data_IF_617491478466
#
_entry.id   IF_617491478466
#
_cell.length_a   1.000
_cell.length_b   1.000
_cell.length_c   1.000
_cell.angle_alpha   90.00
_cell.angle_beta   90.00
_cell.angle_gamma   90.00
#
_symmetry.space_group_name_H-M   'P 1'
#
loop_
_entity.id
_entity.type
_entity.pdbx_description
1 polymer ?
#
# COMPACT_ATOMS: atom_id res chain seq x y z
N UNK A 1 51.57 -55.51 -17.27
CA UNK A 1 50.27 -55.97 -17.57
C UNK A 1 49.15 -55.45 -16.30
N UNK A 2 48.81 -54.97 -15.75
CA UNK A 2 47.87 -54.62 -14.85
C UNK A 2 47.09 -53.20 -14.16
N UNK A 3 46.04 -53.90 -14.74
CA UNK A 3 44.97 -52.23 -15.15
C UNK A 3 44.59 -52.11 -13.37
N UNK A 4 44.99 -50.81 -13.12
CA UNK A 4 44.54 -50.02 -11.78
C UNK A 4 43.38 -49.59 -11.80
N UNK A 5 42.18 -49.70 -11.36
CA UNK A 5 40.71 -49.27 -11.77
C UNK A 5 40.78 -48.11 -10.25
N UNK A 6 41.23 -46.77 -10.94
CA UNK A 6 40.64 -45.57 -10.29
C UNK A 6 38.93 -45.36 -9.88
N UNK A 7 38.78 -45.04 -8.80
CA UNK A 7 37.19 -44.92 -7.97
C UNK A 7 37.40 -43.05 -8.79
N UNK A 8 36.25 -42.48 -8.63
CA UNK A 8 35.79 -40.98 -8.89
C UNK A 8 35.83 -40.88 -6.95
N UNK A 9 36.13 -39.84 -6.70
CA UNK A 9 36.29 -38.63 -5.49
C UNK A 9 34.93 -38.10 -5.54
N UNK A 10 34.18 -38.48 -4.60
CA UNK A 10 32.64 -38.00 -4.60
C UNK A 10 32.73 -36.34 -3.57
N UNK A 11 32.84 -35.20 -4.73
CA UNK A 11 32.90 -34.32 -4.24
C UNK A 11 31.72 -34.04 -3.23
N UNK A 12 32.13 -33.82 -2.16
CA UNK A 12 31.07 -32.96 -0.99
C UNK A 12 31.05 -31.91 -1.06
N UNK A 13 29.97 -31.37 -1.49
CA UNK A 13 29.43 -29.80 -1.46
C UNK A 13 28.38 -29.36 -0.08
N UNK A 14 28.90 -28.85 0.43
CA UNK A 14 28.79 -28.09 1.59
C UNK A 14 27.33 -27.61 1.91
N UNK A 15 26.10 -27.92 1.25
CA UNK A 15 24.91 -27.17 1.46
C UNK A 15 24.67 -26.52 2.73
N UNK A 16 25.18 -25.22 3.27
CA UNK A 16 25.28 -24.48 4.73
C UNK A 16 24.73 -23.10 4.26
N UNK A 17 23.90 -23.15 3.58
CA UNK A 17 23.40 -21.98 3.24
C UNK A 17 21.46 -20.72 2.91
N UNK A 18 20.60 -22.14 2.33
CA UNK A 18 19.59 -22.44 2.24
C UNK A 18 18.40 -22.25 3.16
N UNK A 19 19.05 -22.82 4.45
CA UNK A 19 17.84 -23.06 5.31
C UNK A 19 16.77 -21.93 6.06
N UNK A 20 17.86 -20.52 6.61
CA UNK A 20 17.02 -19.75 7.14
C UNK A 20 16.08 -18.89 6.40
N UNK A 21 17.04 -18.57 5.16
CA UNK A 21 16.02 -17.31 4.21
C UNK A 21 14.38 -18.18 4.12
N UNK A 22 14.76 -19.75 3.59
CA UNK A 22 13.45 -20.15 2.72
C UNK A 22 12.51 -20.77 4.41
N UNK A 23 13.04 -20.91 5.24
CA UNK A 23 11.67 -20.98 6.68
C UNK A 23 11.18 -19.54 7.17
N UNK A 24 11.50 -18.55 6.95
CA UNK A 24 10.61 -17.49 7.14
C UNK A 24 9.40 -16.88 6.05
N UNK A 25 9.60 -18.02 5.08
CA UNK A 25 8.42 -18.21 3.88
C UNK A 25 7.90 -19.23 4.25
N UNK A 26 8.42 -20.55 4.74
CA UNK A 26 7.84 -21.67 4.18
C UNK A 26 7.34 -22.54 5.82
N UNK A 27 7.62 -21.43 6.81
CA UNK A 27 6.87 -21.98 8.03
C UNK A 27 5.71 -22.10 7.99
N UNK A 28 5.25 -22.41 6.93
CA UNK A 28 3.39 -22.62 6.69
C UNK A 28 2.77 -23.66 6.57
N UNK A 29 4.05 -24.79 6.62
CA UNK A 29 3.77 -26.39 6.47
C UNK A 29 4.56 -27.18 7.55
N UNK A 30 3.64 -27.10 8.16
CA UNK A 30 4.23 -28.38 9.46
C UNK A 30 5.06 -28.85 10.12
N UNK A 31 4.82 -28.44 11.86
CA UNK A 31 5.01 -29.00 12.73
C UNK A 31 4.06 -29.24 13.90
N UNK A 32 3.75 -30.18 14.02
CA UNK A 32 2.43 -30.77 14.89
C UNK A 32 3.48 -30.81 15.83
N UNK A 33 4.10 -29.71 16.77
CA UNK A 33 4.00 -30.12 18.33
C UNK A 33 2.53 -29.79 18.82
N UNK A 34 2.74 -30.86 20.02
CA UNK A 34 1.19 -31.06 20.72
C UNK A 34 1.13 -29.75 21.42
N UNK A 35 0.55 -28.34 21.20
CA UNK A 35 0.09 -27.93 21.90
C UNK A 35 -0.80 -28.33 22.97
N UNK A 36 -0.87 -28.70 24.17
CA UNK A 36 -2.34 -29.26 25.33
C UNK A 36 -3.78 -27.79 25.21
N UNK A 37 -4.53 -28.02 25.36
CA UNK A 37 -5.44 -27.46 24.70
C UNK A 37 -5.23 -26.72 26.00
N UNK A 38 -5.41 -24.98 25.40
CA UNK A 38 -6.31 -23.78 26.11
C UNK A 38 -7.37 -23.40 25.65
N UNK A 39 -8.06 -24.24 25.37
CA UNK A 39 -9.71 -24.12 25.20
C UNK A 39 -10.39 -23.96 26.61
N UNK A 40 -10.67 -22.71 27.03
CA UNK A 40 -11.42 -22.58 27.68
C UNK A 40 -11.57 -21.29 28.21
N UNK A 41 -12.26 -20.38 28.38
CA UNK A 41 -12.49 -18.93 29.44
C UNK A 41 -11.79 -17.70 28.40
N UNK A 42 -12.61 -17.53 26.97
CA UNK A 42 -12.57 -16.38 26.56
C UNK A 42 -14.34 -16.24 26.62
N UNK A 43 -14.96 -15.19 27.38
CA UNK A 43 -16.07 -14.89 26.58
C UNK A 43 -16.10 -14.22 25.25
N UNK A 44 -17.23 -13.97 24.89
CA UNK A 44 -17.11 -12.87 23.34
C UNK A 44 -16.33 -12.16 23.67
N UNK A 45 -15.10 -11.80 22.65
CA UNK A 45 -14.22 -10.76 22.60
C UNK A 45 -15.47 -9.41 22.70
N UNK A 46 -15.05 -8.43 23.65
CA UNK A 46 -15.74 -7.02 23.21
C UNK A 46 -15.77 -6.62 21.71
N UNK A 47 -17.42 -6.87 21.01
CA UNK A 47 -17.38 -6.34 19.87
C UNK A 47 -17.28 -4.80 20.16
N UNK A 48 -16.01 -3.70 19.94
CA UNK A 48 -16.40 -2.80 20.11
C UNK A 48 -17.33 -2.22 19.11
N UNK A 49 -18.60 -1.93 18.96
CA UNK A 49 -19.58 -1.26 18.21
C UNK A 49 -18.52 0.03 17.95
N UNK A 50 -17.83 0.23 16.71
CA UNK A 50 -17.03 1.50 16.74
C UNK A 50 -18.49 1.82 15.85
N UNK A 51 -18.88 2.92 16.40
CA UNK A 51 -20.53 3.57 15.93
C UNK A 51 -19.77 4.37 14.50
N UNK A 52 -20.31 3.73 13.07
CA UNK A 52 -20.02 4.46 11.96
C UNK A 52 -20.15 6.14 12.61
N UNK A 53 -19.27 6.48 12.64
CA UNK A 53 -19.14 8.03 12.56
C UNK A 53 -19.98 8.25 11.28
N UNK A 54 -21.41 8.70 10.84
CA UNK A 54 -21.76 9.02 10.15
C UNK A 54 -20.71 9.84 9.03
N UNK A 55 -20.11 9.50 8.71
CA UNK A 55 -19.03 10.87 7.77
C UNK A 55 -20.04 10.99 6.71
N UNK A 56 -21.14 12.39 6.56
CA UNK A 56 -21.87 12.77 5.54
C UNK A 56 -21.13 12.23 4.53
N UNK A 57 -21.67 11.57 3.52
CA UNK A 57 -20.89 11.34 2.46
C UNK A 57 -21.60 12.82 1.38
N UNK A 58 -20.73 13.15 0.43
CA UNK A 58 -20.78 14.41 0.01
C UNK A 58 -21.52 13.59 -1.34
N UNK A 59 -22.27 14.46 -2.01
CA UNK A 59 -23.39 14.41 -2.85
C UNK A 59 -22.54 15.28 -4.66
N UNK A 60 -21.23 14.74 -5.56
CA UNK A 60 -21.22 15.92 -5.90
C UNK A 60 -21.50 15.72 -7.91
N UNK A 61 -21.57 16.23 -8.21
CA UNK A 61 -22.15 16.79 -9.72
C UNK A 61 -20.70 16.97 -10.29
N UNK A 62 -20.77 15.43 -11.60
CA UNK A 62 -19.36 16.40 -12.44
C UNK A 62 -19.43 16.33 -14.03
N UNK A 63 -19.45 17.32 -14.28
CA UNK A 63 -19.96 18.08 -15.09
C UNK A 63 -19.14 17.60 -16.69
N UNK A 64 -19.66 17.69 -17.67
CA UNK A 64 -18.99 17.07 -19.10
C UNK A 64 -17.93 18.35 -19.64
N UNK A 65 -16.53 17.94 -19.47
CA UNK A 65 -15.56 19.00 -19.70
C UNK A 65 -15.38 19.52 -20.79
N UNK A 66 -15.26 21.08 -21.04
CA UNK A 66 -15.69 21.82 -22.40
C UNK A 66 -13.78 21.31 -22.81
N UNK A 67 -13.94 21.45 -24.01
CA UNK A 67 -13.02 21.30 -24.79
C UNK A 67 -12.56 22.81 -25.50
N UNK A 68 -11.32 23.35 -24.80
CA UNK A 68 -11.01 24.64 -25.65
C UNK A 68 -9.77 24.65 -26.42
N UNK A 69 -10.02 25.30 -27.96
CA UNK A 69 -8.67 25.26 -28.73
C UNK A 69 -9.08 24.16 -29.38
N UNK A 70 -7.59 23.58 -29.75
CA UNK A 70 -7.58 22.21 -30.22
C UNK A 70 -8.38 21.10 -30.37
N UNK A 71 -9.77 20.69 -30.62
CA UNK A 71 -10.50 19.74 -30.47
C UNK A 71 -9.64 18.21 -29.64
N UNK A 72 -10.33 17.77 -28.08
CA UNK A 72 -9.39 16.66 -27.54
C UNK A 72 -10.33 15.59 -27.79
N UNK A 73 -11.87 15.67 -28.69
CA UNK A 73 -12.67 14.68 -28.90
C UNK A 73 -13.75 14.49 -27.43
N UNK A 74 -14.92 14.17 -28.19
CA UNK A 74 -16.04 13.55 -27.70
C UNK A 74 -15.89 13.03 -26.71
N UNK A 75 -16.02 11.75 -27.21
CA UNK A 75 -15.19 10.62 -27.00
C UNK A 75 -14.52 10.36 -25.64
N UNK A 76 -13.01 11.14 -26.12
CA UNK A 76 -11.92 11.13 -24.87
C UNK A 76 -12.78 12.25 -23.83
N UNK A 77 -13.38 13.35 -24.14
CA UNK A 77 -14.03 14.06 -22.83
C UNK A 77 -14.53 13.43 -22.30
N UNK A 78 -15.70 12.26 -22.83
CA UNK A 78 -16.81 11.77 -21.73
C UNK A 78 -16.22 10.12 -21.46
N UNK A 79 -15.24 10.05 -21.76
CA UNK A 79 -14.17 8.82 -20.75
C UNK A 79 -13.39 9.46 -19.57
N UNK A 80 -13.08 11.02 -19.75
CA UNK A 80 -12.32 11.60 -19.02
C UNK A 80 -13.47 11.93 -17.66
N UNK A 81 -14.51 11.96 -18.09
CA UNK A 81 -15.56 12.10 -16.96
C UNK A 81 -15.90 10.73 -16.13
N UNK A 82 -16.32 9.93 -17.00
CA UNK A 82 -16.38 8.93 -16.37
C UNK A 82 -15.31 7.75 -15.60
N UNK A 83 -13.87 8.67 -15.68
CA UNK A 83 -12.59 7.83 -14.56
C UNK A 83 -13.14 8.97 -13.57
N UNK A 84 -12.75 10.12 -13.92
CA UNK A 84 -13.46 11.22 -11.86
C UNK A 84 -14.48 10.86 -11.51
N UNK A 85 -15.89 10.44 -12.02
CA UNK A 85 -17.30 9.70 -11.33
C UNK A 85 -16.38 8.46 -10.86
N UNK A 86 -15.80 7.57 -11.22
CA UNK A 86 -15.10 6.41 -10.33
C UNK A 86 -14.02 6.53 -9.79
N UNK A 87 -13.47 7.27 -9.73
CA UNK A 87 -12.54 7.68 -8.93
C UNK A 87 -13.00 8.96 -8.11
N UNK A 88 -13.68 9.55 -7.81
CA UNK A 88 -14.67 9.87 -7.15
C UNK A 88 -15.05 8.99 -5.69
N UNK A 89 -15.72 7.94 -6.54
CA UNK A 89 -16.95 7.33 -5.92
C UNK A 89 -15.98 6.00 -4.92
N UNK A 90 -14.79 5.92 -5.63
CA UNK A 90 -13.35 4.91 -5.28
C UNK A 90 -13.42 5.62 -3.61
N UNK A 91 -13.15 6.88 -3.31
CA UNK A 91 -13.02 7.46 -1.52
C UNK A 91 -13.83 7.08 -0.99
N UNK A 92 -15.21 6.56 -1.14
CA UNK A 92 -16.56 6.46 -0.68
C UNK A 92 -16.91 7.57 0.28
N UNK A 93 -16.31 8.37 0.43
CA UNK A 93 -16.71 10.26 1.35
C UNK A 93 -17.54 10.68 -0.01
N UNK A 94 -17.26 10.56 -1.14
CA UNK A 94 -17.78 11.64 -2.29
C UNK A 94 -18.56 10.56 -3.31
N UNK A 95 -20.10 11.09 -3.81
CA UNK A 95 -20.63 10.15 -4.32
C UNK A 95 -20.69 10.79 -5.54
N UNK A 96 -20.81 10.55 -6.76
CA UNK A 96 -20.93 10.50 -8.23
C UNK A 96 -22.60 11.06 -7.66
N UNK A 97 -22.94 12.38 -8.30
CA UNK A 97 -24.80 12.37 -8.13
C UNK A 97 -24.92 11.96 -9.38
N UNK A 98 -26.21 10.83 -9.97
CA UNK A 98 -26.68 10.16 -10.66
C UNK A 98 -26.76 10.95 -11.82
N UNK A 99 -26.41 11.13 -13.34
CA UNK A 99 -27.35 12.06 -14.51
C UNK A 99 -28.42 12.36 -14.37
N UNK A 100 -28.78 11.00 -14.04
CA UNK A 100 -30.73 10.85 -14.10
C UNK A 100 -31.43 11.48 -13.31
N UNK A 101 -30.27 12.96 -12.40
CA UNK A 101 -30.59 13.50 -10.67
C UNK A 101 -30.52 15.07 -11.51
N UNK A 102 -29.61 15.04 -12.81
CA UNK A 102 -29.33 16.51 -13.15
C UNK A 102 -30.56 17.46 -13.51
N UNK A 103 -31.22 18.58 -12.73
CA UNK A 103 -32.13 19.20 -13.25
C UNK A 103 -31.07 20.82 -13.41
N UNK A 104 -30.39 20.72 -13.77
CA UNK A 104 -29.31 21.50 -15.20
C UNK A 104 -28.27 21.26 -16.07
N UNK A 105 -27.94 21.70 -17.35
CA UNK A 105 -26.78 21.21 -17.98
C UNK A 105 -25.92 19.98 -17.44
N UNK A 106 -25.55 19.48 -18.27
CA UNK A 106 -24.30 18.75 -17.45
C UNK A 106 -23.11 18.56 -18.41
N UNK A 107 -23.24 19.86 -19.36
CA UNK A 107 -21.89 20.65 -20.06
C UNK A 107 -21.42 21.76 -19.04
N UNK A 108 -19.94 21.91 -19.00
CA UNK A 108 -19.18 22.99 -18.49
C UNK A 108 -19.34 24.28 -18.90
N UNK A 109 -19.70 25.14 -18.49
CA UNK A 109 -19.65 26.70 -19.10
C UNK A 109 -18.24 27.26 -18.89
N UNK A 110 -17.85 28.43 -19.72
CA UNK A 110 -16.53 28.22 -19.78
C UNK A 110 -16.20 28.93 -18.40
N UNK A 111 -15.11 28.54 -18.09
CA UNK A 111 -14.57 29.03 -16.53
C UNK A 111 -14.61 30.34 -16.01
N UNK A 112 -14.24 31.18 -17.35
CA UNK A 112 -14.59 32.49 -16.60
C UNK A 112 -16.02 32.88 -16.52
N UNK A 113 -17.00 32.36 -17.18
CA UNK A 113 -18.22 32.88 -17.13
C UNK A 113 -18.60 32.02 -15.13
N UNK A 114 -19.59 33.65 -15.18
CA UNK A 114 -19.69 32.63 -13.51
C UNK A 114 -21.77 32.35 -13.33
N UNK A 115 -21.98 31.35 -14.46
CA UNK A 115 -23.48 30.81 -14.53
C UNK A 115 -23.43 29.47 -14.02
N UNK A 116 -22.73 29.36 -12.94
CA UNK A 116 -23.82 28.36 -12.57
C UNK A 116 -25.14 28.42 -11.55
N UNK A 117 -26.40 27.35 -11.82
CA UNK A 117 -27.62 27.25 -11.19
C UNK A 117 -27.44 26.85 -9.84
N UNK A 118 -27.19 27.25 -9.29
CA UNK A 118 -26.80 26.68 -7.61
C UNK A 118 -27.79 25.95 -7.17
N UNK A 119 -28.87 27.10 -7.43
CA UNK A 119 -30.63 26.66 -6.33
C UNK A 119 -31.19 25.26 -7.29
N UNK A 120 -30.93 25.11 -8.82
CA UNK A 120 -31.09 23.98 -9.85
C UNK A 120 -30.17 22.59 -9.11
N UNK A 121 -29.07 22.73 -8.69
CA UNK A 121 -27.76 22.01 -8.07
C UNK A 121 -28.75 21.42 -6.82
N UNK A 122 -28.86 22.36 -5.97
CA UNK A 122 -29.16 21.82 -4.93
C UNK A 122 -30.52 21.14 -4.85
N UNK A 123 -31.50 21.36 -5.55
CA UNK A 123 -32.63 20.30 -5.95
C UNK A 123 -32.49 19.34 -6.41
N UNK A 124 -31.09 19.22 -7.30
CA UNK A 124 -31.10 17.99 -7.81
C UNK A 124 -30.06 17.13 -6.79
N UNK A 125 -29.90 17.83 -5.35
CA UNK A 125 -29.30 16.97 -4.17
C UNK A 125 -27.55 16.98 -4.65
N UNK A 126 -27.05 17.90 -5.29
CA UNK A 126 -25.66 17.89 -4.48
C UNK A 126 -25.04 18.86 -3.91
N UNK A 127 -24.23 18.40 -3.00
CA UNK A 127 -23.42 19.67 -2.21
C UNK A 127 -22.58 20.44 -2.89
N UNK A 128 -22.03 20.01 -4.20
CA UNK A 128 -20.81 20.00 -5.11
C UNK A 128 -21.10 19.65 -6.80
N UNK A 129 -20.35 20.85 -7.39
CA UNK A 129 -20.57 20.85 -8.68
C UNK A 129 -19.04 21.10 -9.34
N UNK A 130 -18.55 20.16 -10.16
CA UNK A 130 -17.37 19.64 -10.37
C UNK A 130 -17.49 20.08 -12.07
N UNK A 131 -16.97 21.49 -12.41
CA UNK A 131 -16.86 21.71 -13.75
C UNK A 131 -15.49 21.91 -14.29
N UNK A 132 -14.61 21.78 -15.72
CA UNK A 132 -13.75 22.31 -16.23
C UNK A 132 -13.70 22.32 -17.47
N UNK A 133 -12.57 23.60 -18.07
CA UNK A 133 -12.39 22.75 -19.33
C UNK A 133 -10.71 22.43 -19.80
N UNK A 134 -10.83 21.73 -21.03
CA UNK A 134 -9.61 20.83 -21.03
C UNK A 134 -8.71 21.21 -22.61
N UNK A 135 -7.68 21.30 -22.96
CA UNK A 135 -6.95 22.14 -23.73
C UNK A 135 -5.88 21.03 -23.89
N UNK A 136 -5.60 20.79 -25.56
CA UNK A 136 -4.15 20.81 -25.45
C UNK A 136 -3.43 21.34 -25.62
N UNK A 137 -2.18 21.59 -24.91
CA UNK A 137 -0.44 22.63 -25.06
C UNK A 137 0.49 21.61 -25.44
N UNK A 138 0.92 21.65 -26.47
CA UNK A 138 1.81 21.07 -27.34
C UNK A 138 1.84 19.24 -27.37
N UNK A 139 2.92 18.73 -26.39
CA UNK A 139 2.37 17.05 -26.33
C UNK A 139 1.70 16.50 -25.19
N UNK A 140 1.35 17.75 -24.49
CA UNK A 140 -0.06 17.38 -22.95
C UNK A 140 -1.09 17.79 -23.07
N UNK A 141 -1.95 17.31 -22.50
CA UNK A 141 -3.23 17.53 -22.15
C UNK A 141 -3.38 18.65 -20.76
N UNK A 142 -3.67 19.87 -20.61
CA UNK A 142 -4.02 20.37 -19.58
C UNK A 142 -5.37 20.70 -18.88
N UNK A 143 -6.16 19.88 -18.14
CA UNK A 143 -7.27 20.55 -17.57
C UNK A 143 -7.22 21.48 -16.57
N UNK A 144 -8.29 22.36 -16.49
CA UNK A 144 -8.36 23.72 -15.72
C UNK A 144 -9.86 23.30 -14.84
N UNK A 145 -9.92 23.08 -13.70
CA UNK A 145 -11.05 22.99 -12.95
C UNK A 145 -11.57 23.91 -11.79
N UNK A 146 -12.68 24.04 -11.64
CA UNK A 146 -13.33 24.84 -10.58
C UNK A 146 -14.24 24.09 -10.14
N UNK A 147 -14.41 23.62 -8.47
CA UNK A 147 -15.53 22.72 -7.69
C UNK A 147 -15.73 23.65 -6.33
N UNK A 148 -17.44 24.07 -6.82
CA UNK A 148 -18.58 24.97 -6.52
C UNK A 148 -19.10 24.26 -5.33
N UNK A 149 -19.00 24.82 -4.09
CA UNK A 149 -19.98 24.77 -2.97
C UNK A 149 -21.56 24.91 -3.68
N UNK A 150 -22.20 24.18 -3.80
CA UNK A 150 -23.54 23.85 -3.80
C UNK A 150 -24.64 25.22 -2.35
N UNK A 151 -24.21 24.76 -1.81
CA UNK A 151 -24.54 25.39 -0.65
C UNK A 151 -24.72 27.09 -0.66
N UNK A 152 -23.60 27.36 -0.93
CA UNK A 152 -22.96 28.52 -0.55
C UNK A 152 -22.90 29.69 -1.60
N UNK A 153 -22.86 28.48 -3.25
CA UNK A 153 -23.39 29.28 -4.24
C UNK A 153 -21.51 29.86 -4.42
N UNK A 154 -20.30 29.07 -4.10
CA UNK A 154 -19.13 29.81 -4.08
C UNK A 154 -17.70 28.91 -4.41
N UNK A 155 -17.20 28.89 -5.17
CA UNK A 155 -15.58 28.19 -5.27
C UNK A 155 -15.40 27.84 -3.67
N UNK A 156 -15.21 26.68 -4.06
CA UNK A 156 -14.55 25.73 -2.71
C UNK A 156 -12.69 25.63 -2.87
N UNK A 157 -12.64 25.70 -4.75
CA UNK A 157 -11.29 25.37 -5.11
C UNK A 157 -11.12 25.91 -6.32
N UNK A 158 -10.57 26.22 -6.91
CA UNK A 158 -9.89 26.13 -8.59
C UNK A 158 -8.62 25.05 -8.23
N UNK A 159 -8.29 24.44 -9.40
CA UNK A 159 -6.90 24.07 -9.89
C UNK A 159 -6.81 23.58 -11.11
N UNK A 160 -5.56 23.49 -11.69
CA UNK A 160 -5.05 23.03 -12.86
C UNK A 160 -4.18 21.37 -12.90
N UNK A 161 -4.45 20.41 -13.57
CA UNK A 161 -3.96 19.16 -13.65
C UNK A 161 -3.42 19.18 -15.25
N UNK A 162 -1.96 18.90 -15.35
CA UNK A 162 -1.43 18.43 -16.60
C UNK A 162 -0.90 17.15 -16.49
N UNK A 163 -0.87 16.39 -18.35
CA UNK A 163 -0.47 15.12 -17.97
C UNK A 163 -0.17 14.99 -19.37
N UNK A 164 0.34 13.93 -19.55
CA UNK A 164 0.84 13.17 -21.04
C UNK A 164 -0.39 12.97 -21.89
N UNK A 165 0.17 13.59 -23.64
CA UNK A 165 -1.63 13.43 -24.50
C UNK A 165 -2.51 12.21 -24.51
N UNK A 166 -1.97 11.21 -23.74
CA UNK A 166 -2.78 9.75 -23.96
C UNK A 166 -3.08 9.22 -22.34
N UNK A 167 -2.58 10.22 -21.30
CA UNK A 167 -2.94 10.11 -19.73
C UNK A 167 -3.92 10.22 -19.06
N UNK A 168 -5.12 10.64 -19.91
CA UNK A 168 -6.60 11.47 -19.68
C UNK A 168 -7.20 10.55 -18.25
N UNK A 169 -6.91 9.40 -18.34
CA UNK A 169 -6.76 8.21 -16.96
C UNK A 169 -6.39 9.02 -15.50
N UNK A 170 -5.17 9.09 -16.21
CA UNK A 170 -4.31 9.64 -14.76
C UNK A 170 -5.16 11.26 -14.66
N UNK A 171 -4.77 11.83 -15.61
CA UNK A 171 -5.28 13.47 -15.27
C UNK A 171 -7.07 13.16 -14.50
N UNK A 172 -7.81 12.47 -14.74
CA UNK A 172 -9.22 12.22 -13.94
C UNK A 172 -9.34 11.69 -12.67
N UNK A 173 -8.05 10.73 -12.44
CA UNK A 173 -7.98 10.33 -11.09
C UNK A 173 -7.37 11.50 -10.12
N UNK A 174 -6.25 12.61 -10.53
CA UNK A 174 -6.16 13.63 -10.26
C UNK A 174 -7.00 14.62 -10.11
N UNK A 175 -7.83 14.68 -11.11
CA UNK A 175 -8.94 15.80 -10.86
C UNK A 175 -10.09 15.26 -9.65
N UNK A 176 -10.13 14.13 -9.46
CA UNK A 176 -11.23 13.23 -8.50
C UNK A 176 -10.45 13.33 -7.05
N UNK A 177 -9.36 13.33 -6.56
CA UNK A 177 -8.37 13.38 -5.71
C UNK A 177 -8.80 14.72 -5.22
N UNK A 178 -7.94 16.30 -6.30
CA UNK A 178 -8.85 17.68 -5.53
C UNK A 178 -9.79 17.11 -5.43
N UNK A 179 -11.15 17.02 -5.69
CA UNK A 179 -12.33 16.73 -5.48
C UNK A 179 -12.61 16.93 -4.25
N UNK A 180 -12.42 15.36 -3.97
CA UNK A 180 -11.79 14.87 -2.82
C UNK A 180 -11.88 15.56 -1.39
N UNK A 181 -10.14 15.48 -1.92
CA UNK A 181 -9.67 17.11 -1.13
C UNK A 181 -10.49 18.31 -0.40
N UNK A 182 -11.03 18.67 -1.71
CA UNK A 182 -12.10 20.15 -1.53
C UNK A 182 -12.94 20.05 -0.81
N UNK A 183 -14.18 19.05 -0.95
CA UNK A 183 -15.29 18.43 0.17
C UNK A 183 -14.55 18.23 1.66
N UNK A 184 -13.66 17.63 1.87
CA UNK A 184 -12.95 16.56 2.74
C UNK A 184 -12.37 16.93 3.59
N UNK A 185 -11.58 18.28 3.50
CA UNK A 185 -9.80 18.88 3.84
C UNK A 185 -8.80 18.07 3.48
N UNK A 186 -9.01 16.35 3.21
CA UNK A 186 -7.72 15.42 2.87
C UNK A 186 -7.93 15.10 1.41
N UNK A 187 -7.12 15.12 1.08
CA UNK A 187 -7.05 14.79 -0.90
C UNK A 187 -6.86 13.03 -0.86
N UNK A 188 -7.76 12.97 -2.05
CA UNK A 188 -7.84 11.64 -2.67
C UNK A 188 -6.58 11.25 -2.58
N UNK A 189 -6.73 9.45 -2.94
CA UNK A 189 -5.57 8.64 -3.16
C UNK A 189 -6.32 7.86 -4.46
N UNK A 190 -6.94 8.23 -5.21
CA UNK A 190 -7.35 7.53 -6.94
C UNK A 190 -5.84 7.27 -7.68
N UNK A 191 -5.13 9.20 -7.73
CA UNK A 191 -3.52 8.96 -8.56
C UNK A 191 -2.73 8.37 -7.79
N UNK A 192 -3.04 7.65 -7.18
CA UNK A 192 -1.38 6.51 -6.45
C UNK A 192 -1.71 5.16 -6.88
N UNK A 193 -0.50 4.54 -6.53
CA UNK A 193 -0.42 3.05 -7.29
C UNK A 193 0.10 2.48 -6.07
N UNK A 194 -0.72 0.48 -6.01
CA UNK A 194 0.15 -0.25 -5.28
C UNK A 194 0.82 -0.86 -6.08
N UNK A 195 2.21 -1.39 -5.25
CA UNK A 195 3.33 -1.95 -5.55
C UNK A 195 2.74 -3.49 -4.89
N UNK A 196 2.59 -4.67 -5.27
CA UNK A 196 2.44 -5.65 -4.57
C UNK A 196 3.36 -7.53 -5.68
N UNK A 197 3.68 -7.92 -4.94
CA UNK A 197 4.29 -9.46 -5.64
C UNK A 197 3.23 -10.68 -6.38
N UNK A 198 3.96 -10.48 -7.46
CA UNK A 198 2.66 -11.98 -8.67
C UNK A 198 3.88 -12.57 -8.76
N UNK A 199 3.45 -14.05 -8.76
CA UNK A 199 4.28 -15.08 -9.74
C UNK A 199 3.33 -15.67 -10.87
N UNK A 200 2.29 -14.75 -11.67
CA UNK A 200 1.39 -14.80 -12.45
C UNK A 200 2.23 -15.15 -14.25
N UNK A 201 3.48 -14.67 -13.95
CA UNK A 201 4.32 -14.78 -15.11
C UNK A 201 5.53 -16.52 -15.20
N UNK A 202 5.24 -16.70 -13.81
CA UNK A 202 6.19 -18.15 -13.20
C UNK A 202 6.36 -17.50 -12.20
N UNK A 203 7.90 -16.36 -11.82
CA UNK A 203 8.37 -16.64 -10.96
C UNK A 203 7.72 -15.34 -10.53
N UNK A 204 7.91 -14.83 -8.95
CA UNK A 204 7.34 -14.04 -8.36
C UNK A 204 8.03 -12.36 -8.53
N UNK A 205 7.47 -12.19 -9.38
CA UNK A 205 7.85 -10.28 -9.94
C UNK A 205 7.63 -8.92 -8.77
N UNK A 206 7.69 -8.14 -8.89
CA UNK A 206 6.95 -6.91 -9.03
C UNK A 206 6.15 -6.43 -9.52
N UNK A 207 4.34 -6.11 -9.48
CA UNK A 207 3.83 -5.61 -10.08
C UNK A 207 3.44 -4.58 -9.66
N UNK A 208 2.92 -3.46 -10.49
CA UNK A 208 2.23 -2.07 -9.99
C UNK A 208 0.99 -2.14 -10.59
N UNK A 209 -0.23 -1.26 -9.91
CA UNK A 209 -1.29 -0.89 -10.28
C UNK A 209 -1.77 0.02 -9.68
N UNK A 210 -2.97 0.93 -10.12
CA UNK A 210 -3.58 1.41 -9.84
C UNK A 210 -4.43 1.00 -8.84
N UNK A 211 -4.28 2.13 -7.45
CA UNK A 211 -5.17 2.39 -6.36
C UNK A 211 -6.49 1.76 -6.35
N UNK A 212 -7.04 1.46 -7.59
CA UNK A 212 -8.71 0.83 -7.66
C UNK A 212 -8.40 -0.58 -8.49
N UNK A 213 -6.61 -1.00 -8.76
CA UNK A 213 -6.79 -2.20 -9.69
C UNK A 213 -6.70 -2.60 -10.54
N UNK A 214 -7.06 -0.89 -11.68
CA UNK A 214 -6.58 -1.26 -13.07
C UNK A 214 -5.08 -0.93 -13.03
N UNK A 215 -4.98 -0.82 -14.57
CA UNK A 215 -3.53 -1.22 -15.34
C UNK A 215 -2.35 -1.69 -14.64
N UNK A 216 -2.15 -2.95 -14.16
CA UNK A 216 -1.44 -3.89 -13.51
C UNK A 216 -0.84 -4.04 -14.64
N UNK A 217 0.85 -3.60 -14.16
CA UNK A 217 1.78 -3.75 -15.00
C UNK A 217 3.16 -4.36 -14.44
N UNK A 218 3.88 -5.04 -15.18
CA UNK A 218 5.14 -5.71 -13.96
C UNK A 218 5.83 -4.42 -14.02
N UNK A 219 6.52 -4.35 -12.94
CA UNK A 219 7.50 -3.25 -12.69
C UNK A 219 8.98 -3.94 -12.92
N UNK A 220 9.07 -5.56 -12.79
CA UNK A 220 10.38 -6.18 -13.01
C UNK A 220 10.42 -7.23 -13.84
N UNK A 221 11.36 -8.03 -14.35
CA UNK A 221 11.77 -9.19 -15.30
C UNK A 221 12.40 -10.20 -15.72
N UNK A 222 12.81 -9.90 -14.15
CA UNK A 222 14.67 -11.03 -14.19
C UNK A 222 14.31 -12.54 -13.89
N UNK A 223 13.23 -12.81 -13.62
CA UNK A 223 13.10 -14.58 -13.46
C UNK A 223 13.91 -15.03 -12.17
N UNK A 224 13.63 -14.45 -11.28
CA UNK A 224 14.03 -14.52 -9.68
C UNK A 224 13.15 -14.01 -8.68
N UNK A 225 12.99 -14.64 -7.58
CA UNK A 225 12.20 -14.30 -6.34
C UNK A 225 12.53 -12.98 -6.08
N UNK A 226 11.36 -12.16 -5.98
CA UNK A 226 11.36 -10.89 -5.41
C UNK A 226 10.29 -10.60 -4.26
N UNK A 227 10.50 -9.47 -3.31
CA UNK A 227 9.73 -9.77 -2.23
C UNK A 227 9.72 -8.74 -1.99
N UNK A 228 8.74 -8.28 -0.77
CA UNK A 228 9.14 -6.66 0.13
C UNK A 228 8.87 -6.05 -0.51
N UNK A 229 8.13 -5.16 -1.46
CA UNK A 229 8.37 -3.79 -2.52
C UNK A 229 7.92 -2.82 -1.05
N UNK A 230 8.18 -1.75 -1.89
CA UNK A 230 8.52 -0.37 -0.54
C UNK A 230 8.34 0.32 -1.73
N UNK A 231 7.71 1.63 -2.02
CA UNK A 231 7.95 2.55 -2.25
C UNK A 231 8.54 4.13 -1.95
N UNK A 232 9.84 4.35 -2.78
CA UNK A 232 10.34 5.71 -2.15
C UNK A 232 8.95 6.74 -1.57
N UNK A 233 9.46 7.03 -0.43
CA UNK A 233 8.32 8.35 -0.33
C UNK A 233 8.11 9.50 -1.18
N UNK A 234 9.46 10.00 -2.54
CA UNK A 234 9.12 10.48 -3.51
C UNK A 234 8.08 10.48 -4.74
N UNK A 235 7.97 8.83 -4.53
CA UNK A 235 6.86 8.10 -5.13
C UNK A 235 7.16 7.23 -6.54
N UNK A 236 8.88 7.26 -6.71
CA UNK A 236 9.09 7.98 -8.40
C UNK A 236 9.80 6.01 -8.29
N UNK A 237 9.90 5.37 -7.35
CA UNK A 237 10.79 4.03 -7.68
C UNK A 237 10.23 3.15 -6.62
N UNK A 238 10.32 1.63 -6.64
CA UNK A 238 10.07 0.54 -5.50
C UNK A 238 11.13 -0.15 -5.19
N UNK A 239 11.41 -0.05 -3.84
CA UNK A 239 12.59 -0.52 -3.40
C UNK A 239 12.13 -2.13 -3.42
N UNK A 240 13.03 -3.34 -3.59
CA UNK A 240 12.47 -5.00 -3.35
C UNK A 240 13.69 -5.82 -2.90
N UNK A 241 13.26 -6.57 -2.24
CA UNK A 241 14.18 -7.30 -1.97
C UNK A 241 14.20 -8.27 -3.00
N UNK A 242 15.44 -8.52 -3.31
CA UNK A 242 15.76 -9.49 -4.88
C UNK A 242 17.05 -10.53 -4.01
N UNK A 243 16.52 -11.79 -4.86
CA UNK A 243 17.07 -12.81 -4.55
C UNK A 243 18.71 -13.98 -5.58
N UNK A 244 18.38 -13.10 -6.16
CA UNK A 244 19.51 -13.06 -7.48
C UNK A 244 20.41 -14.08 -7.27
N UNK A 245 21.22 -13.09 -6.10
CA UNK A 245 22.57 -13.65 -5.70
C UNK A 245 22.56 -14.64 -4.83
N UNK A 246 21.45 -15.67 -4.68
CA UNK A 246 21.56 -16.85 -3.42
C UNK A 246 21.23 -16.00 -2.17
N UNK A 247 21.29 -15.04 -2.24
CA UNK A 247 21.42 -14.12 -0.57
C UNK A 247 20.22 -12.83 -0.45
N UNK A 248 19.20 -12.35 -0.48
CA UNK A 248 18.72 -11.20 -0.32
C UNK A 248 19.44 -9.86 -0.55
N UNK A 249 19.14 -9.21 -1.28
CA UNK A 249 19.78 -8.13 -1.53
C UNK A 249 18.55 -7.09 -1.92
N UNK A 250 18.96 -5.43 -1.60
CA UNK A 250 18.44 -4.41 -2.23
C UNK A 250 18.14 -3.82 -3.57
N UNK A 251 16.98 -4.00 -4.50
CA UNK A 251 17.17 -3.35 -5.71
C UNK A 251 15.74 -2.15 -5.68
N UNK A 252 16.51 -1.28 -6.78
CA UNK A 252 15.05 -0.42 -7.11
C UNK A 252 14.81 -0.49 -8.06
N UNK A 253 13.44 -0.53 -8.52
CA UNK A 253 12.70 -0.33 -10.04
C UNK A 253 12.23 0.80 -10.02
N UNK A 254 12.28 1.54 -10.84
CA UNK A 254 11.60 2.99 -11.32
C UNK A 254 10.04 2.85 -12.43
N UNK A 255 9.25 3.75 -12.01
CA UNK A 255 7.78 3.74 -13.33
C UNK A 255 8.05 3.27 -14.79
N UNK A 256 9.79 4.03 -15.09
CA UNK A 256 9.91 3.56 -16.51
C UNK A 256 10.83 2.69 -16.85
N UNK A 257 11.99 2.07 -15.91
CA UNK A 257 12.41 1.32 -16.03
C UNK A 257 13.36 0.30 -14.58
N UNK A 258 13.52 -0.56 -14.93
CA UNK A 258 14.88 -1.55 -13.64
C UNK A 258 15.85 -0.57 -13.57
N UNK A 259 15.84 0.11 -12.53
CA UNK A 259 17.29 1.01 -11.86
C UNK A 259 17.86 -0.48 -10.98
N UNK A 260 19.24 -0.26 -11.42
CA UNK A 260 20.04 -0.95 -10.88
C UNK A 260 19.76 -0.53 -9.11
N UNK A 261 20.08 -0.78 -8.63
CA UNK A 261 20.30 -0.57 -7.23
C UNK A 261 21.06 0.64 -6.88
N UNK A 262 21.28 2.04 -6.77
CA UNK A 262 22.35 2.47 -6.93
C UNK A 262 23.75 2.51 -6.39
N UNK A 263 25.16 2.54 -6.23
CA UNK A 263 25.82 1.94 -5.37
C UNK A 263 25.73 1.89 -3.80
N UNK A 264 25.15 3.22 -3.53
CA UNK A 264 24.68 3.37 -1.75
C UNK A 264 24.61 2.22 -1.59
N UNK A 265 23.51 1.61 -2.00
CA UNK A 265 22.10 0.19 -1.57
C UNK A 265 23.48 -0.95 -1.70
N UNK A 266 24.22 -1.21 -3.22
CA UNK A 266 25.11 -1.89 -2.65
C UNK A 266 25.88 -1.96 -1.70
N UNK A 267 26.36 -1.14 -1.30
CA UNK A 267 27.57 -0.97 -0.54
C UNK A 267 27.14 -1.48 1.25
N UNK A 268 25.69 -0.94 1.21
CA UNK A 268 25.69 -1.48 2.33
C UNK A 268 25.69 -3.09 2.79
N UNK A 269 26.35 -3.03 3.97
CA UNK A 269 26.54 -4.11 4.61
C UNK A 269 27.11 -5.67 3.52
N UNK A 270 28.25 -5.25 3.36
CA UNK A 270 28.61 -6.23 1.89
C UNK A 270 28.80 -7.78 2.28
N UNK A 271 28.14 -9.38 1.44
CA UNK A 271 28.29 -9.97 2.05
C UNK A 271 27.32 -10.51 3.10
N UNK A 272 26.01 -9.50 3.59
CA UNK A 272 24.89 -9.81 4.53
C UNK A 272 23.66 -9.55 4.40
N UNK A 273 23.18 -10.65 4.56
CA UNK A 273 21.45 -10.89 3.57
C UNK A 273 21.08 -9.31 4.08
N UNK A 274 20.10 -8.77 3.30
CA UNK A 274 19.46 -7.60 3.61
C UNK A 274 17.69 -7.86 2.96
N UNK A 275 16.99 -7.50 3.66
CA UNK A 275 15.34 -7.64 3.23
C UNK A 275 14.40 -6.79 3.92
N UNK A 276 13.39 -6.47 3.88
CA UNK A 276 12.23 -5.63 4.62
C UNK A 276 12.23 -4.36 4.86
N UNK A 277 13.16 -3.49 4.28
CA UNK A 277 13.55 -2.33 3.87
C UNK A 277 12.32 -1.51 3.70
N UNK A 278 11.90 -0.86 4.57
CA UNK A 278 10.99 0.45 5.37
C UNK A 278 11.69 1.91 5.26
N UNK A 279 11.72 2.95 4.33
CA UNK A 279 11.57 4.36 4.40
C UNK A 279 11.32 4.98 5.66
N UNK A 280 12.25 5.65 6.24
CA UNK A 280 11.40 6.72 7.27
C UNK A 280 10.38 7.78 6.71
N UNK A 281 9.58 8.52 6.84
CA UNK A 281 8.82 9.43 6.35
C UNK A 281 9.50 10.74 5.72
N UNK A 282 10.58 11.04 5.94
CA UNK A 282 11.26 11.95 5.67
C UNK A 282 12.13 11.19 4.42
N UNK A 283 12.03 10.34 4.17
CA UNK A 283 12.68 9.49 3.12
C UNK A 283 14.27 9.72 3.56
N UNK A 284 14.99 9.94 4.50
CA UNK A 284 16.75 10.46 4.39
C UNK A 284 17.39 8.59 5.25
N UNK A 285 16.21 7.88 5.71
CA UNK A 285 17.04 6.81 6.55
C UNK A 285 15.69 5.52 5.98
N UNK A 286 16.79 4.51 6.03
CA UNK A 286 16.06 3.23 5.82
C UNK A 286 16.16 2.45 7.07
N UNK A 287 15.19 1.82 7.94
CA UNK A 287 14.75 0.58 9.11
C UNK A 287 15.05 -0.51 8.07
N UNK A 288 15.85 -1.40 8.17
CA UNK A 288 15.92 -2.80 7.56
C UNK A 288 16.25 -3.93 8.14
N UNK A 289 16.13 -5.09 8.10
CA UNK A 289 16.65 -6.51 8.20
C UNK A 289 18.04 -7.18 7.57
N UNK A 290 18.73 -7.08 8.61
CA UNK A 290 19.95 -8.13 7.88
C UNK A 290 20.07 -9.10 9.24
N UNK A 291 20.42 -10.68 8.85
CA UNK A 291 21.16 -11.26 9.47
C UNK A 291 22.54 -11.34 10.14
N UNK A 292 23.36 -11.26 10.95
CA UNK A 292 24.33 -10.48 11.55
C UNK A 292 24.11 -11.87 13.03
N UNK A 293 25.48 -12.49 13.36
CA UNK A 293 25.69 -13.53 14.12
C UNK A 293 24.61 -14.83 14.24
N UNK A 294 24.12 -15.00 13.01
CA UNK A 294 22.81 -15.61 12.87
C UNK A 294 21.25 -15.63 13.40
N UNK A 295 21.04 -14.16 14.08
CA UNK A 295 19.74 -14.13 14.16
C UNK A 295 19.36 -12.83 13.31
N UNK A 296 18.48 -12.56 13.05
CA UNK A 296 17.88 -11.47 11.95
C UNK A 296 17.38 -10.15 13.03
N UNK A 297 18.03 -9.22 12.80
CA UNK A 297 17.84 -8.27 13.42
C UNK A 297 17.74 -6.46 12.77
N UNK A 298 17.09 -5.75 13.50
CA UNK A 298 16.68 -4.35 12.63
C UNK A 298 18.21 -3.64 12.32
N UNK A 299 18.42 -2.83 11.59
CA UNK A 299 18.86 -1.57 11.41
C UNK A 299 19.12 -0.55 10.52
N UNK A 300 19.29 0.59 10.99
CA UNK A 300 19.07 1.91 10.51
C UNK A 300 20.28 2.33 9.84
N UNK A 301 20.02 2.71 8.12
CA UNK A 301 20.70 3.62 7.47
C UNK A 301 20.32 4.69 7.01
N UNK A 302 21.18 5.19 6.72
CA UNK A 302 21.28 6.63 5.55
C UNK A 302 21.32 6.73 4.36
N UNK A 303 20.02 7.26 3.43
CA UNK A 303 20.17 7.07 2.46
C UNK A 303 21.72 7.62 1.18
N UNK A 304 21.47 8.58 1.67
CA UNK A 304 23.28 8.33 1.01
C UNK A 304 24.48 8.26 1.56
N UNK A 305 23.97 6.78 2.69
CA UNK A 305 25.14 6.11 2.77
C UNK A 305 26.08 6.33 3.76
N UNK A 306 25.88 5.98 5.27
CA UNK A 306 26.51 5.53 6.17
C UNK A 306 26.82 4.66 7.01
N UNK A 307 27.32 4.09 7.97
CA UNK A 307 27.70 2.59 8.59
C UNK A 307 26.34 2.30 9.23
N UNK A 308 25.68 1.08 8.73
CA UNK A 308 24.31 0.80 9.52
C UNK A 308 24.37 0.88 11.19
N UNK A 309 23.35 1.46 11.24
CA UNK A 309 23.62 0.97 12.87
C UNK A 309 22.63 -0.12 13.57
N UNK A 310 23.19 -0.63 14.13
CA UNK A 310 21.71 -1.98 14.85
C UNK A 310 20.86 -1.21 15.46
N UNK A 311 19.87 -1.34 15.66
CA UNK A 311 19.14 -1.11 16.36
C UNK A 311 18.36 -2.02 17.21
N UNK A 312 18.64 -3.36 16.89
CA UNK A 312 18.27 -4.57 17.84
C UNK A 312 19.26 -5.66 18.00
N UNK A 313 19.17 -5.95 19.69
CA UNK A 313 20.69 -6.76 19.74
C UNK A 313 19.95 -8.00 20.27
N UNK A 314 19.43 -9.07 19.87
CA UNK A 314 18.88 -10.04 20.74
C UNK A 314 18.96 -11.29 20.28
N UNK A 315 18.78 -12.25 20.76
CA UNK A 315 19.13 -14.12 20.56
C UNK A 315 17.61 -14.33 18.99
N UNK A 316 16.63 -13.43 19.23
CA UNK A 316 15.18 -13.61 18.53
C UNK A 316 15.26 -13.20 17.35
N UNK A 317 14.57 -13.67 16.33
CA UNK A 317 14.07 -13.11 15.11
C UNK A 317 13.33 -11.41 15.63
N UNK A 318 13.87 -10.72 14.91
CA UNK A 318 13.37 -9.21 14.99
C UNK A 318 13.30 -9.00 13.28
N UNK A 319 11.98 -8.18 12.70
CA UNK A 319 11.93 -8.27 11.25
C UNK A 319 10.51 -7.31 11.31
N UNK A 320 10.29 -6.82 9.72
CA UNK A 320 9.13 -6.06 9.65
C UNK A 320 9.05 -4.68 10.55
N UNK A 321 10.33 -4.08 10.02
CA UNK A 321 10.13 -2.72 11.05
C UNK A 321 9.12 -1.95 9.93
N UNK A 322 8.16 -0.70 11.05
CA UNK A 322 7.68 0.31 10.10
C UNK A 322 7.60 1.09 11.36
N UNK A 323 8.30 2.58 10.70
CA UNK A 323 8.33 4.19 11.18
C UNK A 323 6.78 4.38 11.54
N UNK A 324 6.75 5.00 12.94
CA UNK A 324 5.63 6.07 13.27
C UNK A 324 5.78 6.81 12.22
N UNK A 325 4.58 7.89 11.66
CA UNK A 325 4.94 9.08 10.34
C UNK A 325 5.42 9.89 10.92
N UNK A 326 5.99 10.66 12.14
CA UNK A 326 6.48 11.12 13.14
C UNK A 326 8.10 11.16 13.21
N UNK A 327 8.53 9.96 12.57
CA UNK A 327 9.78 8.99 12.65
C UNK A 327 10.33 9.26 13.81
N UNK A 328 9.78 9.03 14.95
CA UNK A 328 10.51 8.47 16.22
C UNK A 328 10.52 7.78 16.79
N UNK A 329 9.39 6.59 16.27
CA UNK A 329 9.62 5.07 16.72
C UNK A 329 8.85 4.29 15.58
N UNK A 330 9.77 2.97 15.87
CA UNK A 330 9.59 2.08 15.24
C UNK A 330 8.58 1.10 15.43
N UNK A 331 8.18 -0.01 15.14
CA UNK A 331 6.88 -0.73 15.47
C UNK A 331 7.74 -2.19 14.42
N UNK A 332 8.20 -3.40 15.25
CA UNK A 332 8.16 -4.06 14.72
C UNK A 332 7.82 -6.09 15.12
N UNK A 333 7.67 -7.53 14.42
CA UNK A 333 7.93 -8.33 14.88
C UNK A 333 9.06 -8.40 15.68
N UNK A 334 8.63 -9.52 16.46
CA UNK A 334 9.79 -10.22 17.14
C UNK A 334 9.64 -11.38 17.88
N UNK A 335 9.97 -12.68 17.68
CA UNK A 335 9.98 -13.68 18.43
C UNK A 335 10.43 -13.88 20.21
N UNK A 336 10.97 -13.04 20.63
CA UNK A 336 11.69 -12.80 22.11
C UNK A 336 10.75 -13.56 23.34
N UNK A 337 9.42 -13.37 23.24
CA UNK A 337 8.47 -13.92 24.00
C UNK A 337 8.07 -15.46 23.70
N UNK A 338 8.70 -16.23 22.89
CA UNK A 338 8.54 -17.35 22.65
C UNK A 338 7.65 -17.61 21.15
N UNK A 339 7.01 -16.22 20.82
CA UNK A 339 6.09 -16.80 19.53
C UNK A 339 6.09 -15.11 18.83
N UNK A 340 5.71 -14.76 18.10
CA UNK A 340 5.78 -13.43 16.82
C UNK A 340 5.05 -12.78 17.72
N UNK A 341 5.37 -11.52 18.21
CA UNK A 341 4.70 -10.72 18.61
C UNK A 341 5.23 -9.07 18.03
N UNK A 342 4.40 -8.00 18.72
CA UNK A 342 4.58 -6.86 18.02
C UNK A 342 5.26 -5.96 19.24
N UNK A 343 6.21 -5.01 18.86
CA UNK A 343 7.15 -4.69 19.67
C UNK A 343 7.22 -2.98 19.19
N UNK A 344 7.27 -2.01 20.49
CA UNK A 344 7.73 -0.65 19.60
C UNK A 344 9.29 -0.86 20.45
N UNK A 345 9.84 0.42 19.49
CA UNK A 345 10.93 1.09 20.05
C UNK A 345 11.02 2.92 19.90
N UNK A 346 11.84 3.29 20.20
CA UNK A 346 12.48 4.36 20.01
C UNK A 346 13.10 4.04 18.38
N UNK A 347 13.52 5.47 17.86
CA UNK A 347 13.86 5.37 16.57
C UNK A 347 15.42 5.14 16.80
N UNK A 348 15.58 5.27 17.36
CA UNK A 348 17.43 4.49 18.47
C UNK A 348 17.48 3.67 18.91
N UNK A 349 16.36 2.62 18.78
CA UNK A 349 16.67 1.64 19.84
C UNK A 349 16.54 1.31 21.09
N UNK A 350 16.26 2.15 21.50
CA UNK A 350 15.61 2.60 23.25
C UNK A 350 14.20 2.05 23.32
N UNK A 351 14.62 2.26 24.63
CA UNK A 351 12.91 1.82 25.11
C UNK A 351 11.91 0.69 24.75
N UNK A 352 12.34 -0.67 24.01
CA UNK A 352 11.64 -1.46 24.02
C UNK A 352 10.55 -2.14 24.59
N UNK A 353 9.25 -2.29 24.28
CA UNK A 353 8.17 -2.64 24.86
C UNK A 353 6.99 -3.47 24.24
N UNK A 354 6.68 -4.63 24.39
CA UNK A 354 5.89 -5.07 23.93
C UNK A 354 4.79 -4.57 23.42
N UNK A 355 3.90 -4.58 22.53
CA UNK A 355 2.89 -3.83 22.39
C UNK A 355 1.37 -4.67 22.31
N UNK A 356 1.60 -6.39 21.56
CA UNK A 356 0.45 -7.04 21.36
C UNK A 356 0.94 -8.68 22.38
N UNK A 357 -0.51 -8.54 23.06
CA UNK A 357 -0.59 -10.09 24.35
C UNK A 357 -1.47 -10.42 23.74
N UNK A 358 -2.70 -10.76 22.92
CA UNK A 358 -3.45 -11.19 22.24
C UNK A 358 -3.15 -12.10 20.79
N UNK A 359 -3.58 -13.15 20.61
CA UNK A 359 -3.08 -13.85 19.55
C UNK A 359 -1.82 -14.77 19.74
N UNK A 360 -1.79 -16.03 18.94
CA UNK A 360 -0.45 -16.82 18.96
C UNK A 360 0.32 -16.52 18.04
N UNK A 361 0.34 -15.46 17.16
CA UNK A 361 1.34 -14.73 16.00
C UNK A 361 0.62 -13.72 15.93
N UNK A 362 1.55 -12.43 15.76
CA UNK A 362 1.46 -11.19 15.26
C UNK A 362 2.20 -10.88 14.75
N UNK A 363 2.07 -10.07 13.53
CA UNK A 363 3.37 -9.65 12.54
C UNK A 363 2.72 -8.80 11.35
N UNK A 364 4.25 -8.54 10.63
CA UNK A 364 3.98 -7.38 9.06
C UNK A 364 2.54 -6.03 9.81
N UNK A 365 3.59 -5.87 10.93
CA UNK A 365 2.69 -4.37 11.12
C UNK A 365 3.35 -3.38 10.50
N UNK A 366 1.99 -2.42 10.19
CA UNK A 366 2.25 -0.77 9.50
C UNK A 366 1.28 0.07 10.37
N UNK A 367 2.19 1.54 10.20
CA UNK A 367 1.50 2.28 10.77
C UNK A 367 0.58 2.94 10.00
N UNK A 368 0.24 3.33 10.92
CA UNK A 368 -1.25 4.66 9.94
C UNK A 368 -1.04 5.99 9.55
N UNK A 369 -0.61 6.13 8.74
CA UNK A 369 -0.17 7.94 8.33
C UNK A 369 -0.88 9.02 9.33
N UNK A 370 -1.94 8.82 9.76
CA UNK A 370 -2.36 9.46 10.99
C UNK A 370 -1.62 9.43 12.96
N UNK A 371 -0.70 8.20 12.87
CA UNK A 371 -0.06 7.57 13.70
C UNK A 371 -1.28 7.08 15.00
N UNK A 372 -2.68 7.27 14.32
CA UNK A 372 -3.52 6.86 15.63
C UNK A 372 -3.51 4.90 15.49
N UNK A 373 -3.28 4.33 14.64
CA UNK A 373 -2.96 2.91 14.74
C UNK A 373 -2.58 2.21 13.71
N UNK A 374 -1.67 0.85 14.28
CA UNK A 374 -1.09 0.13 14.01
C UNK A 374 -1.76 -1.37 13.31
N UNK A 375 -1.92 -1.38 11.73
CA UNK A 375 -2.33 -2.72 11.50
C UNK A 375 -1.77 -3.49 10.98
N UNK A 376 -1.75 -4.88 11.49
CA UNK A 376 -1.01 -6.31 11.22
C UNK A 376 -1.85 -7.65 11.30
N UNK A 377 -1.44 -8.19 10.65
CA UNK A 377 -1.65 -9.86 10.47
C UNK A 377 -1.80 -10.68 12.33
N UNK A 378 -2.34 -11.28 12.31
CA UNK A 378 -2.60 -11.97 13.65
C UNK A 378 -3.36 -13.37 13.46
N UNK A 379 -2.80 -14.14 13.57
CA UNK A 379 -3.35 -15.47 13.60
C UNK A 379 -4.45 -16.41 14.85
N UNK A 380 -5.20 -16.27 14.72
CA UNK A 380 -6.61 -16.38 15.45
C UNK A 380 -7.40 -17.26 15.02
N UNK A 381 -7.89 -18.76 14.93
CA UNK A 381 -8.22 -19.63 15.07
C UNK A 381 -7.45 -20.63 13.69
N UNK A 382 -6.32 -20.61 13.74
CA UNK A 382 -6.15 -21.19 13.07
C UNK A 382 -5.10 -20.65 11.11
N UNK A 383 -5.71 -19.23 10.77
CA UNK A 383 -5.79 -18.44 9.70
C UNK A 383 -5.45 -17.03 10.76
N UNK A 384 -4.90 -16.32 9.44
CA UNK A 384 -4.71 -15.15 9.86
C UNK A 384 -5.70 -13.96 9.40
N UNK A 385 -5.67 -13.09 9.95
CA UNK A 385 -6.48 -12.23 10.09
C UNK A 385 -6.14 -10.54 10.03
N UNK A 386 -6.75 -9.26 9.84
CA UNK A 386 -6.35 -7.76 10.05
C UNK A 386 -6.58 -7.20 11.37
N UNK A 387 -6.18 -7.45 11.76
CA UNK A 387 -6.26 -6.14 13.34
C UNK A 387 -5.54 -4.59 13.23
N UNK A 388 -6.16 -4.02 14.04
CA UNK A 388 -5.41 -2.80 14.46
C UNK A 388 -5.62 -2.76 15.79
N UNK A 389 -4.59 -1.93 15.87
CA UNK A 389 -4.01 -1.96 17.47
C UNK A 389 -3.73 -0.45 17.60
N UNK A 390 -3.87 0.46 18.63
CA UNK A 390 -3.72 1.73 19.31
C UNK A 390 -1.94 1.59 19.59
N UNK A 391 -1.32 2.44 19.32
CA UNK A 391 0.26 2.42 19.86
C UNK A 391 0.50 2.42 21.03
N UNK A 392 -0.39 2.49 21.89
CA UNK A 392 -0.67 1.95 23.70
C UNK A 392 -0.87 0.33 23.78
N UNK A 393 -1.42 0.45 22.78
CA UNK A 393 -1.64 -1.36 23.12
C UNK A 393 -2.95 -1.43 23.54
N UNK A 394 -3.77 -0.34 24.10
CA UNK A 394 -5.04 -0.20 25.09
C UNK A 394 -6.12 -0.87 24.46
N UNK A 395 -6.43 -0.19 22.91
CA UNK A 395 -6.91 -0.55 21.83
C UNK A 395 -7.03 -1.44 20.82
N UNK A 396 -7.73 -2.73 20.64
CA UNK A 396 -7.16 -3.77 19.79
C UNK A 396 -8.53 -4.69 19.33
N UNK A 397 -8.49 -4.58 17.67
CA UNK A 397 -10.02 -5.18 17.60
C UNK A 397 -9.82 -5.62 15.96
N UNK A 398 -10.35 -6.57 15.26
CA UNK A 398 -10.09 -7.24 14.13
C UNK A 398 -10.84 -6.11 13.50
N UNK A 399 -10.65 -5.81 11.95
CA UNK A 399 -11.46 -5.12 11.10
C UNK A 399 -11.96 -5.92 9.74
N UNK A 400 -11.51 -7.06 9.61
CA UNK A 400 -11.53 -8.34 8.89
C UNK A 400 -11.35 -9.59 9.07
N UNK A 401 -12.12 -10.56 9.18
CA UNK A 401 -12.61 -11.47 9.77
C UNK A 401 -12.89 -12.48 8.68
N UNK A 402 -11.71 -13.70 7.87
CA UNK A 402 -12.50 -14.66 7.35
C UNK A 402 -12.07 -16.02 7.39
N UNK A 403 -12.65 -16.77 6.77
CA UNK A 403 -12.50 -18.53 7.65
C UNK A 403 -11.02 -18.95 6.70
N UNK A 404 -10.31 -18.15 5.78
CA UNK A 404 -9.05 -18.51 4.87
C UNK A 404 -8.33 -17.00 5.41
N UNK A 405 -7.10 -17.09 5.48
CA UNK A 405 -6.20 -16.13 5.63
C UNK A 405 -6.67 -14.68 5.02
N UNK A 406 -6.65 -13.38 5.84
CA UNK A 406 -6.15 -12.07 5.04
C UNK A 406 -5.00 -11.33 5.90
N UNK A 407 -3.61 -11.03 5.07
CA UNK A 407 -2.47 -10.85 5.24
C UNK A 407 -1.61 -10.12 4.99
N UNK A 408 -0.58 -8.96 5.24
CA UNK A 408 -0.01 -8.24 4.99
C UNK A 408 -0.45 -6.80 4.44
N UNK A 409 -1.61 -6.05 5.74
CA UNK A 409 -2.24 -5.40 5.55
C UNK A 409 -0.83 -3.99 4.64
N UNK A 410 -1.83 -2.83 4.14
CA UNK A 410 -0.46 -1.93 4.23
C UNK A 410 -1.93 -0.54 3.85
N UNK A 411 -1.21 0.64 4.47
CA UNK A 411 -2.67 1.65 4.56
C UNK A 411 -2.28 2.92 3.07
N UNK A 412 -4.10 3.29 2.90
CA UNK A 412 -3.42 4.14 1.74
C UNK A 412 -2.99 5.76 2.57
N UNK A 413 -2.22 6.49 1.87
CA UNK A 413 -0.94 7.52 2.30
C UNK A 413 -2.65 8.55 2.82
N UNK A 414 -3.86 8.67 3.14
CA UNK A 414 -4.61 9.60 3.25
C UNK A 414 -5.37 8.53 4.87
N UNK A 415 -4.78 7.39 5.16
CA UNK A 415 -5.17 6.67 5.92
C UNK A 415 -6.80 6.15 6.40
N UNK A 416 -7.70 6.64 5.03
CA UNK A 416 -8.77 5.58 4.96
C UNK A 416 -8.93 4.90 4.08
N UNK A 417 -7.94 3.59 3.70
CA UNK A 417 -7.85 2.89 3.14
C UNK A 417 -6.99 1.40 3.42
N UNK A 418 -7.16 0.42 3.98
CA UNK A 418 -6.37 -0.80 4.17
C UNK A 418 -6.27 -1.87 2.71
N UNK A 419 -5.20 -1.44 1.90
CA UNK A 419 -4.60 -2.99 1.19
C UNK A 419 -4.44 -4.18 1.65
N UNK A 420 -4.90 -5.32 0.89
CA UNK A 420 -4.01 -6.76 1.63
C UNK A 420 -4.17 -7.76 1.10
N UNK A 421 -3.41 -9.03 1.45
CA UNK A 421 -3.78 -10.07 0.86
C UNK A 421 -4.65 -11.03 0.82
N UNK A 422 -5.77 -11.27 0.20
CA UNK A 422 -6.51 -12.66 0.70
C UNK A 422 -6.75 -13.83 -0.24
N UNK A 423 -6.88 -14.65 0.56
CA UNK A 423 -7.13 -16.40 0.41
C UNK A 423 -8.30 -16.11 0.20
N UNK A 424 -9.15 -15.30 0.54
CA UNK A 424 -10.66 -15.90 0.86
C UNK A 424 -11.49 -16.60 -0.47
N UNK A 425 -11.06 -16.54 -1.69
CA UNK A 425 -11.08 -17.21 -2.92
C UNK A 425 -10.42 -18.29 -3.68
N UNK A 426 -9.36 -18.71 -2.46
CA UNK A 426 -9.14 -20.35 -3.10
C UNK A 426 -7.53 -19.97 -3.02
N UNK A 427 -6.88 -18.66 -3.72
CA UNK A 427 -5.46 -17.87 -4.37
C UNK A 427 -5.85 -16.88 -3.24
N UNK A 428 -4.37 -16.31 -3.01
CA UNK A 428 -4.17 -15.27 -2.81
C UNK A 428 -4.27 -14.22 -3.85
N UNK A 429 -5.42 -12.60 -3.54
CA UNK A 429 -5.61 -11.90 -4.26
C UNK A 429 -5.51 -10.47 -3.52
N UNK A 430 -5.07 -9.66 -4.49
CA UNK A 430 -5.03 -7.86 -3.24
C UNK A 430 -6.73 -7.70 -3.22
N UNK A 431 -6.78 -7.57 -2.02
CA UNK A 431 -8.13 -6.55 -2.05
C UNK A 431 -7.62 -5.03 -1.00
N UNK A 432 -8.70 -4.40 -0.88
CA UNK A 432 -8.89 -3.26 -0.52
C UNK A 432 -10.02 -2.91 0.30
N UNK A 433 -10.13 -1.87 1.39
CA UNK A 433 -11.40 -2.06 2.09
C UNK A 433 -11.26 -0.57 2.84
N UNK A 434 -12.43 0.34 3.22
CA UNK A 434 -12.09 1.74 4.36
C UNK A 434 -11.50 1.06 5.42
N UNK A 435 -10.47 1.72 6.62
CA UNK A 435 -10.14 1.89 8.10
C UNK A 435 -10.65 0.70 8.42
N UNK A 436 -12.52 1.20 8.51
CA UNK A 436 -13.32 0.26 9.85
C UNK A 436 -13.82 -0.99 8.90
N UNK A 437 -13.15 -1.20 7.92
CA UNK A 437 -13.51 -2.66 7.45
C UNK A 437 -14.91 -3.02 6.33
N UNK A 438 -15.25 -1.49 6.20
CA UNK A 438 -16.34 -1.43 5.73
C UNK A 438 -16.10 -1.49 3.55
N UNK A 439 -16.55 -1.35 3.09
CA UNK A 439 -16.74 -1.18 1.37
C UNK A 439 -15.18 -2.15 0.45
N UNK A 440 -15.46 -3.58 0.91
CA UNK A 440 -14.40 -4.65 0.86
C UNK A 440 -14.35 -4.55 -0.86
N UNK A 441 -13.21 -4.45 -1.54
CA UNK A 441 -13.52 -4.39 -2.71
C UNK A 441 -12.15 -5.50 -3.26
N UNK A 442 -11.98 -6.57 -4.50
CA UNK A 442 -10.97 -7.09 -4.83
C UNK A 442 -10.42 -6.36 -5.57
N UNK A 443 -9.10 -6.12 -5.80
CA UNK A 443 -8.40 -5.29 -6.99
C UNK A 443 -7.54 -6.29 -7.97
N UNK A 444 -7.16 -7.61 -7.45
CA UNK A 444 -6.62 -8.57 -9.04
C UNK A 444 -7.58 -9.68 -8.69
N UNK A 445 -7.51 -10.44 -10.15
CA UNK A 445 -8.52 -11.28 -10.31
C UNK A 445 -7.72 -12.34 -11.57
N UNK A 446 -6.45 -12.21 -11.88
CA UNK A 446 -5.78 -12.56 -12.80
C UNK A 446 -4.95 -13.86 -12.55
N UNK A 447 -4.96 -14.71 -13.48
CA UNK A 447 -4.09 -15.84 -12.77
C UNK A 447 -2.71 -15.27 -11.86
N UNK A 448 -2.38 -16.47 -10.97
CA UNK A 448 -1.36 -16.06 -9.93
C UNK A 448 -1.51 -15.76 -8.77
N UNK A 449 -0.88 -15.73 -7.69
CA UNK A 449 -0.96 -15.57 -6.60
C UNK A 449 -0.02 -14.12 -6.21
N UNK A 450 -1.55 -12.70 -5.82
CA UNK A 450 -0.63 -12.00 -5.79
C UNK A 450 -0.60 -11.78 -3.82
N UNK A 451 0.31 -11.16 -3.64
CA UNK A 451 0.39 -10.81 -1.91
C UNK A 451 1.85 -9.19 -2.02
N UNK A 452 1.65 -9.49 -0.72
CA UNK A 452 2.63 -8.03 -0.14
C UNK A 452 2.12 -7.13 -0.80
N UNK A 453 0.94 -6.31 -0.66
CA UNK A 453 0.67 -5.16 -1.51
C UNK A 453 1.43 -3.68 -0.89
N UNK A 454 1.75 -3.01 -1.12
CA UNK A 454 2.70 -1.94 -0.46
C UNK A 454 1.83 -0.43 -1.61
N UNK A 455 1.41 0.42 -0.58
CA UNK A 455 0.43 1.45 -1.05
C UNK A 455 1.27 2.87 -1.23
N UNK A 456 1.91 3.27 -2.55
CA UNK A 456 2.89 4.14 -2.62
C UNK A 456 1.88 6.05 -2.19
N UNK A 457 2.48 6.52 -1.80
CA UNK A 457 2.21 7.92 -1.42
C UNK A 457 1.85 8.80 -2.56
N UNK A 458 1.15 9.60 -1.77
CA UNK A 458 0.83 10.72 -2.78
C UNK A 458 1.84 11.67 -3.61
N UNK A 459 1.94 11.62 -4.93
CA UNK A 459 2.77 12.47 -5.49
C UNK A 459 2.26 14.06 -6.22
N UNK A 460 3.01 15.16 -5.83
CA UNK A 460 2.49 16.24 -6.20
C UNK A 460 2.54 16.10 -7.52
#
# INVERSE_FOLDING_TARGET
>A
MDFGRRQPRERRTRSLGLTLAAMVVLSVAGSAASAKDLSNEQGPLPTLEIAPGGSKSFSAAILRFRSVGPPVGDARIASLRDEIERAVAFSTEVQPLPHAAYLASDESPALDENVIDCDSWKQSGADAVLLGEVRREGGQIRADLRIVDVGRCQDLKTANVVGARDGLASIGRTIADEAVGALTGIRGVASTEIAFVSDRTGDREIYVMSADGRDQRPATGSRTLKMFPEWTPDGRAVLYSNYDGGQPAFSITSRAKEITAGPILRSLMPGLPKYRGRFDPGGEELAMVSSVDGAAEIFRVKRKGSEPRRLTNHPAIDISPSWSPDGRQLVFCSDRSGAPQLYIMDRDGGAVRRLTYTGAYNASPVWSPDGRWIAYETRVRGQFDVWLIDPSGQINFPIVQHRRSDEAPTWSPDGRKIAFSSARRGRYDIYVMDWNGENLMRLTSRAGKNIQPDWGPQTE
#
